data_IF_866515498291
#
_entry.id   IF_866515498291
#
_cell.length_a   1.000
_cell.length_b   1.000
_cell.length_c   1.000
_cell.angle_alpha   90.00
_cell.angle_beta   90.00
_cell.angle_gamma   90.00
#
_symmetry.space_group_name_H-M   'P 1'
#
loop_
_entity.id
_entity.type
_entity.pdbx_description
1 polymer ?
#
# COMPACT_ATOMS: atom_id res chain seq x y z
N UNK A 1 -15.58 -0.69 11.78
CA UNK A 1 -15.95 0.81 11.41
C UNK A 1 -15.35 0.96 9.63
N UNK A 2 -13.94 0.62 9.51
CA UNK A 2 -12.67 0.52 8.64
C UNK A 2 -13.44 -1.18 8.13
N UNK A 3 -13.52 -1.93 9.21
CA UNK A 3 -13.66 -3.80 8.84
C UNK A 3 -15.19 -3.80 7.89
N UNK A 4 -16.34 -3.09 8.58
CA UNK A 4 -17.52 -3.05 7.73
C UNK A 4 -17.28 -2.39 6.21
N UNK A 5 -16.27 -2.07 5.69
CA UNK A 5 -15.88 -1.65 4.24
C UNK A 5 -14.92 -2.18 4.04
N UNK A 6 -14.11 -3.45 4.11
CA UNK A 6 -13.15 -4.15 3.95
C UNK A 6 -11.99 -3.91 4.51
N UNK A 7 -11.92 -3.24 5.20
CA UNK A 7 -10.38 -2.43 5.75
C UNK A 7 -9.91 -3.34 6.90
N UNK A 8 -8.72 -3.78 6.74
CA UNK A 8 -7.46 -4.09 7.83
C UNK A 8 -6.90 -3.64 8.70
N UNK A 9 -7.18 -3.44 9.84
CA UNK A 9 -6.27 -2.49 10.71
C UNK A 9 -4.95 -3.41 10.70
N UNK A 10 -3.68 -3.03 10.62
CA UNK A 10 -2.36 -3.63 10.94
C UNK A 10 -2.33 -3.52 12.30
N UNK A 11 -1.13 -4.04 12.53
CA UNK A 11 -0.29 -3.89 13.49
C UNK A 11 0.35 -1.96 14.03
N UNK A 12 0.27 -1.50 14.93
CA UNK A 12 1.00 -0.39 15.37
C UNK A 12 2.30 -0.49 15.16
N UNK A 13 2.84 -0.59 13.75
CA UNK A 13 4.44 -0.63 12.91
C UNK A 13 4.36 0.27 11.91
N UNK A 14 5.55 0.73 11.13
CA UNK A 14 5.89 1.28 10.25
C UNK A 14 5.61 0.08 8.84
N UNK A 15 5.12 -1.19 8.88
CA UNK A 15 4.92 -2.60 7.86
C UNK A 15 5.23 -1.74 6.73
N UNK A 16 4.20 -1.94 6.13
CA UNK A 16 4.04 -1.06 4.53
C UNK A 16 4.84 -0.04 4.07
N UNK A 17 4.41 0.99 4.67
CA UNK A 17 5.33 2.20 4.85
C UNK A 17 7.16 1.83 4.25
N UNK A 18 7.92 1.16 5.00
CA UNK A 18 8.81 0.87 4.85
C UNK A 18 9.09 -0.44 3.94
N UNK A 19 8.33 -1.45 3.57
CA UNK A 19 8.36 -2.17 2.63
C UNK A 19 8.79 -3.82 3.65
N UNK A 20 8.08 -3.44 4.93
CA UNK A 20 7.38 -4.34 5.76
C UNK A 20 6.38 -4.78 5.35
N UNK A 21 5.99 -5.92 4.53
CA UNK A 21 4.48 -6.66 3.72
C UNK A 21 5.16 -7.53 3.01
N UNK A 22 4.72 -8.54 3.11
CA UNK A 22 4.55 -10.20 2.59
C UNK A 22 3.03 -9.90 1.38
N UNK A 23 2.55 -8.92 0.71
CA UNK A 23 2.25 -8.78 0.09
C UNK A 23 1.15 -9.83 -1.08
N UNK A 24 0.72 -10.43 -0.87
CA UNK A 24 -0.22 -11.47 -1.41
C UNK A 24 -0.11 -11.30 -3.04
N UNK A 25 0.31 -11.72 -3.80
CA UNK A 25 0.34 -11.90 -5.30
C UNK A 25 0.79 -12.62 -5.91
N UNK A 26 0.49 -13.34 -7.29
CA UNK A 26 0.83 -14.57 -7.83
C UNK A 26 2.14 -14.34 -8.30
N UNK A 27 2.36 -13.12 -8.74
CA UNK A 27 3.50 -12.15 -9.88
C UNK A 27 3.77 -11.23 -8.69
N UNK A 28 5.13 -11.70 -8.47
CA UNK A 28 6.61 -10.63 -7.77
C UNK A 28 6.10 -9.26 -8.43
N UNK A 29 6.18 -9.31 -9.89
CA UNK A 29 6.80 -8.41 -11.05
C UNK A 29 5.89 -7.63 -11.86
N UNK A 30 4.60 -8.43 -11.29
CA UNK A 30 3.02 -7.87 -12.06
C UNK A 30 3.11 -5.81 -12.23
N UNK A 31 3.02 -5.54 -13.39
CA UNK A 31 2.37 -4.02 -13.23
C UNK A 31 1.43 -3.37 -12.49
N UNK A 32 1.12 -2.62 -11.76
CA UNK A 32 -0.15 -2.36 -10.63
C UNK A 32 0.12 -0.81 -10.26
N UNK A 33 -0.88 -0.24 -9.66
CA UNK A 33 -1.30 1.18 -8.62
C UNK A 33 -1.64 0.83 -7.55
N UNK A 34 -1.16 1.43 -6.74
CA UNK A 34 -1.36 1.49 -5.24
C UNK A 34 -1.43 2.96 -4.54
N UNK A 35 -2.43 2.73 -3.70
CA UNK A 35 -2.77 4.64 -3.42
C UNK A 35 -2.22 4.44 -1.51
N UNK A 36 -1.56 5.34 -1.36
CA UNK A 36 -1.15 5.32 0.18
C UNK A 36 -1.20 6.81 0.70
N UNK A 37 -1.73 6.91 2.38
CA UNK A 37 -1.43 7.80 3.01
C UNK A 37 -0.14 7.99 3.70
N UNK A 38 1.03 7.21 3.10
CA UNK A 38 2.37 7.69 3.40
C UNK A 38 2.93 9.08 2.98
N UNK A 39 4.55 8.95 2.63
CA UNK A 39 5.30 9.73 2.34
C UNK A 39 6.22 9.46 1.56
N UNK A 40 6.45 8.47 1.06
CA UNK A 40 7.30 7.96 0.20
C UNK A 40 7.03 6.97 -0.42
N UNK A 41 7.24 7.03 -1.84
CA UNK A 41 6.80 6.08 -3.31
C UNK A 41 7.76 5.65 -4.03
N UNK A 42 9.38 5.53 -4.05
CA UNK A 42 10.44 5.10 -4.63
C UNK A 42 10.08 3.98 -4.72
N UNK A 43 10.58 3.33 -5.82
CA UNK A 43 10.30 2.07 -6.75
C UNK A 43 10.96 1.08 -5.81
N UNK A 44 9.86 0.13 -5.52
CA UNK A 44 9.94 -1.52 -4.66
C UNK A 44 9.84 -0.86 -3.02
N UNK A 45 9.54 -0.21 -3.00
CA UNK A 45 9.60 0.67 -1.67
C UNK A 45 8.77 -0.12 -0.82
N UNK A 46 7.26 -0.16 -1.38
CA UNK A 46 6.00 -0.76 -0.42
C UNK A 46 6.06 -2.63 -0.28
N UNK A 47 6.28 -3.28 -1.86
CA UNK A 47 6.30 -4.44 -1.40
C UNK A 47 6.86 -5.10 -2.55
N UNK A 48 8.50 -4.23 -2.59
CA UNK A 48 9.83 -5.19 -3.29
C UNK A 48 9.60 -5.04 -5.21
N UNK A 49 8.44 -4.72 -5.32
CA UNK A 49 8.17 -4.71 -6.58
C UNK A 49 8.26 -3.40 -7.54
N UNK A 50 9.05 -3.28 -8.52
CA UNK A 50 9.78 -2.25 -9.18
C UNK A 50 8.36 -1.47 -10.60
N UNK A 51 7.49 -2.41 -10.61
CA UNK A 51 6.53 -1.92 -11.38
C UNK A 51 5.22 -1.70 -10.55
N UNK A 52 4.96 -1.11 -9.49
CA UNK A 52 4.50 -0.65 -9.19
C UNK A 52 4.58 0.38 -8.91
N UNK A 53 3.31 1.05 -8.97
CA UNK A 53 3.10 2.65 -9.56
C UNK A 53 2.33 3.51 -8.04
N UNK A 54 3.41 3.73 -7.11
CA UNK A 54 2.64 3.73 -5.80
C UNK A 54 2.72 6.03 -5.93
N UNK A 55 1.47 6.10 -5.32
CA UNK A 55 0.86 7.03 -5.26
C UNK A 55 0.30 7.81 -3.60
N UNK A 56 1.29 8.78 -3.49
CA UNK A 56 0.71 9.54 -2.06
C UNK A 56 -0.16 10.53 -2.23
N UNK A 57 -0.97 10.33 -1.08
CA UNK A 57 -2.41 10.96 -1.03
C UNK A 57 -2.98 11.38 0.20
N UNK A 58 -3.68 12.39 0.90
CA UNK A 58 -4.39 12.02 2.09
C UNK A 58 -5.10 10.95 2.79
N UNK A 59 -5.58 10.49 3.94
CA UNK A 59 -5.96 9.18 4.31
C UNK A 59 -7.70 9.46 3.89
N UNK A 60 -8.09 10.99 3.67
CA UNK A 60 -9.64 10.93 3.42
C UNK A 60 -9.66 10.43 1.52
N UNK A 61 -8.44 10.81 0.92
CA UNK A 61 -8.23 10.73 -0.40
C UNK A 61 -8.23 9.05 -0.64
N UNK A 62 -7.75 8.83 0.04
CA UNK A 62 -7.08 7.04 -0.11
C UNK A 62 -8.40 6.22 0.51
N UNK A 63 -9.08 7.00 1.26
CA UNK A 63 -10.28 5.98 1.92
C UNK A 63 -11.22 5.91 0.91
N UNK A 64 -11.41 7.36 -0.09
CA UNK A 64 -12.73 7.31 -1.23
C UNK A 64 -11.95 6.76 -2.69
N UNK A 65 -10.70 6.55 -2.69
CA UNK A 65 -10.53 6.01 -3.95
C UNK A 65 -10.34 4.44 -3.68
N UNK A 66 -10.37 4.13 -2.23
CA UNK A 66 -10.25 2.11 -1.80
C UNK A 66 -11.39 1.62 -1.71
#
# INVERSE_FOLDING_TARGET
KFDAMGGVVLANACGPCIGQWARHSDDPNRKNSIITSFNRNFAKRNDGNPNTHAFVASPEIVTALA
#
